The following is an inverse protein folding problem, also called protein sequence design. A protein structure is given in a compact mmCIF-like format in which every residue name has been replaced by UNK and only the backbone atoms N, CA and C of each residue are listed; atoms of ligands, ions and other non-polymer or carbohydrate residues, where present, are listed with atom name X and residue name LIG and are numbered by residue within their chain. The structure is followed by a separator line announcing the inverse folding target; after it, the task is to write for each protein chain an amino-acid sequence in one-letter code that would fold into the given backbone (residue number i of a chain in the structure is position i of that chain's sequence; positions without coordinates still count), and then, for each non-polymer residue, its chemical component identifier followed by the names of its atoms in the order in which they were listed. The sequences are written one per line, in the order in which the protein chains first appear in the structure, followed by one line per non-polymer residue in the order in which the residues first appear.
data_IF_832399909798
#
_entry.id   IF_832399909798
#
_cell.length_a   1.000
_cell.length_b   1.000
_cell.length_c   1.000
_cell.angle_alpha   90.00
_cell.angle_beta   90.00
_cell.angle_gamma   90.00
#
_symmetry.space_group_name_H-M   'P 1'
#
loop_
_entity.id
_entity.type
_entity.pdbx_description
1 polymer ?
#
# COMPACT_ATOMS: atom_id res chain seq x y z
N UNK A 1 23.19 -1.56 1.50
CA UNK A 1 22.04 -2.23 0.68
C UNK A 1 22.06 -1.55 -0.56
N UNK A 2 22.77 -2.05 -1.67
CA UNK A 2 23.10 -1.63 -2.81
C UNK A 2 21.72 -1.75 -4.04
N UNK A 3 21.01 -0.91 -3.63
CA UNK A 3 19.36 -1.27 -4.76
C UNK A 3 20.08 -0.64 -6.21
N UNK A 4 21.03 -1.75 -6.68
CA UNK A 4 20.92 -1.16 -8.28
C UNK A 4 19.77 -0.99 -8.69
N UNK A 5 18.67 -0.16 -8.78
CA UNK A 5 17.43 0.27 -9.24
C UNK A 5 17.97 0.20 -10.77
N UNK A 6 17.95 -0.58 -11.92
CA UNK A 6 17.80 -0.72 -13.63
C UNK A 6 16.97 -0.25 -13.02
N UNK A 7 16.00 0.62 -13.99
CA UNK A 7 14.65 1.13 -14.25
C UNK A 7 13.80 -0.11 -14.72
N UNK A 8 13.52 -0.91 -14.48
CA UNK A 8 12.46 -2.29 -14.69
C UNK A 8 11.03 -1.89 -14.43
N UNK A 9 10.11 -2.35 -15.05
CA UNK A 9 8.37 -2.42 -15.09
C UNK A 9 8.77 -3.63 -14.52
N UNK A 10 7.86 -3.61 -13.19
CA UNK A 10 7.20 -5.10 -12.68
C UNK A 10 5.41 -5.24 -13.81
N UNK A 11 5.61 -6.57 -14.63
CA UNK A 11 4.32 -6.96 -14.72
C UNK A 11 3.51 -8.20 -14.15
N UNK A 12 2.96 -8.53 -14.45
CA UNK A 12 1.83 -8.92 -13.55
C UNK A 12 1.90 -10.73 -14.05
N UNK A 13 2.37 -11.58 -12.85
CA UNK A 13 2.62 -12.30 -12.72
C UNK A 13 1.67 -13.54 -11.88
N UNK A 14 0.74 -13.89 -12.52
CA UNK A 14 -0.97 -14.17 -12.57
C UNK A 14 -0.39 -15.83 -11.56
N UNK A 15 0.06 -16.31 -12.05
CA UNK A 15 0.62 -17.63 -11.30
C UNK A 15 1.13 -17.69 -9.63
N UNK A 16 2.08 -16.70 -9.83
CA UNK A 16 2.36 -16.16 -8.50
C UNK A 16 1.63 -15.32 -7.52
N UNK A 17 0.76 -14.40 -8.00
CA UNK A 17 -0.58 -13.99 -7.49
C UNK A 17 -1.52 -14.81 -7.12
N UNK A 18 -1.83 -15.68 -7.55
CA UNK A 18 -2.91 -16.81 -7.44
C UNK A 18 -2.07 -17.81 -6.09
N UNK A 19 -1.00 -17.69 -5.67
CA UNK A 19 -0.49 -18.87 -5.01
C UNK A 19 -0.36 -17.47 -3.66
N UNK A 20 -0.39 -16.40 -4.37
CA UNK A 20 -0.35 -15.83 -2.53
C UNK A 20 -1.76 -15.02 -2.51
N UNK A 21 -2.60 -15.19 -2.98
CA UNK A 21 -4.29 -14.89 -2.50
C UNK A 21 -5.40 -15.53 -3.13
N UNK A 22 -4.89 -16.89 -2.25
CA UNK A 22 -5.69 -18.08 -2.71
C UNK A 22 -7.20 -17.78 -2.72
N UNK A 23 -7.94 -16.49 -2.29
CA UNK A 23 -9.33 -16.32 -2.83
C UNK A 23 -9.37 -15.45 -3.54
N UNK A 24 -8.26 -14.93 -4.77
CA UNK A 24 -8.43 -15.00 -5.76
C UNK A 24 -8.32 -15.74 -6.85
N UNK A 25 -8.03 -17.12 -7.00
CA UNK A 25 -7.81 -18.25 -7.48
C UNK A 25 -8.63 -18.40 -8.64
N UNK A 26 -9.75 -18.41 -8.44
CA UNK A 26 -10.94 -18.46 -9.67
C UNK A 26 -10.96 -17.35 -10.45
N UNK A 27 -10.77 -16.40 -10.33
CA UNK A 27 -10.46 -14.83 -11.00
C UNK A 27 -9.62 -15.34 -12.26
N UNK A 28 -10.13 -15.12 -13.66
CA UNK A 28 -9.61 -15.03 -15.09
C UNK A 28 -8.59 -14.09 -15.01
N UNK A 29 -7.32 -14.61 -15.48
CA UNK A 29 -6.28 -13.60 -15.80
C UNK A 29 -6.40 -12.75 -16.41
N UNK A 30 -7.09 -11.89 -17.44
CA UNK A 30 -7.98 -10.70 -18.32
C UNK A 30 -8.35 -9.90 -17.20
N UNK A 31 -8.92 -10.16 -16.21
CA UNK A 31 -9.59 -9.50 -15.21
C UNK A 31 -8.21 -9.33 -14.21
N UNK A 32 -7.79 -10.49 -13.72
CA UNK A 32 -6.04 -10.04 -12.79
C UNK A 32 -5.45 -8.34 -13.28
N UNK A 33 -5.23 -8.71 -15.20
CA UNK A 33 -4.75 -8.02 -16.00
C UNK A 33 -4.99 -6.47 -15.64
N UNK A 34 -6.41 -5.86 -16.14
CA UNK A 34 -7.50 -4.78 -15.62
C UNK A 34 -6.50 -4.21 -14.36
N UNK A 35 -7.17 -5.41 -13.11
CA UNK A 35 -6.55 -4.29 -12.07
C UNK A 35 -5.32 -4.23 -11.67
N UNK A 36 -4.17 -4.93 -12.09
CA UNK A 36 -2.90 -4.83 -12.03
C UNK A 36 -2.73 -3.78 -12.67
N UNK A 37 -3.02 -3.02 -13.52
CA UNK A 37 -2.37 -2.38 -14.69
C UNK A 37 -3.67 -0.70 -13.89
N UNK A 38 -5.00 -0.68 -13.38
CA UNK A 38 -5.27 0.03 -12.60
C UNK A 38 -4.52 0.11 -11.17
N UNK A 39 -4.02 -0.47 -10.42
CA UNK A 39 -2.86 -0.42 -9.97
C UNK A 39 -1.89 0.14 -9.29
N UNK A 40 -1.19 0.43 -10.78
CA UNK A 40 -0.25 1.16 -11.72
C UNK A 40 -0.55 2.46 -11.60
N UNK A 41 -1.30 2.85 -11.60
CA UNK A 41 -2.13 4.13 -11.76
C UNK A 41 -2.05 4.72 -10.13
N UNK A 42 -2.17 3.77 -9.00
CA UNK A 42 -1.78 4.54 -7.58
C UNK A 42 -0.67 3.97 -6.97
N UNK A 43 0.15 3.40 -7.58
CA UNK A 43 1.47 3.07 -6.82
C UNK A 43 2.71 2.96 -8.72
N UNK A 44 3.44 3.68 -8.45
CA UNK A 44 4.19 3.64 -9.83
C UNK A 44 4.98 2.64 -9.88
N UNK A 45 4.72 1.71 -10.74
CA UNK A 45 4.98 0.32 -11.48
C UNK A 45 6.27 0.08 -11.90
N UNK A 46 7.24 1.28 -11.80
CA UNK A 46 8.51 1.00 -12.33
C UNK A 46 9.73 1.51 -10.46
N UNK A 47 11.04 0.63 -10.68
CA UNK A 47 11.84 0.32 -9.55
C UNK A 47 11.79 1.94 -9.37
N UNK A 48 11.61 2.67 -7.99
CA UNK A 48 12.44 3.94 -7.40
C UNK A 48 12.81 3.55 -6.28
N UNK A 49 13.60 4.78 -5.87
CA UNK A 49 14.60 4.65 -4.27
C UNK A 49 13.68 4.60 -3.36
N UNK A 50 12.08 4.74 -3.09
CA UNK A 50 11.48 3.61 -1.86
C UNK A 50 11.15 2.47 -1.76
N UNK A 51 10.85 2.23 -3.32
CA UNK A 51 10.44 0.54 -3.74
C UNK A 51 11.29 0.14 -4.78
N UNK A 52 11.72 -0.71 -4.68
CA UNK A 52 12.37 -1.38 -5.40
C UNK A 52 12.51 -3.02 -5.43
N UNK A 53 12.40 -3.32 -6.44
CA UNK A 53 12.37 -5.12 -6.52
C UNK A 53 11.01 -5.81 -6.23
N UNK A 54 11.33 -6.44 -5.52
CA UNK A 54 9.80 -7.60 -4.60
C UNK A 54 9.34 -6.61 -3.76
N UNK A 55 9.61 -5.62 -3.29
CA UNK A 55 8.88 -4.77 -2.21
C UNK A 55 8.03 -3.69 -2.82
N UNK A 56 8.58 -3.70 -4.53
CA UNK A 56 7.67 -2.95 -5.47
C UNK A 56 6.27 -4.19 -5.63
N UNK A 57 6.87 -4.87 -6.37
CA UNK A 57 6.12 -6.27 -6.49
C UNK A 57 5.04 -6.68 -5.75
N UNK A 58 5.46 -6.68 -4.34
CA UNK A 58 4.30 -6.71 -3.40
C UNK A 58 3.47 -5.28 -3.24
N UNK A 59 3.99 -4.23 -3.43
CA UNK A 59 3.05 -3.09 -2.94
C UNK A 59 2.12 -3.31 -4.12
N UNK A 60 2.25 -3.70 -5.56
CA UNK A 60 1.26 -3.53 -6.74
C UNK A 60 0.56 -4.70 -6.76
N UNK A 61 0.92 -5.85 -6.03
CA UNK A 61 0.31 -7.16 -5.45
C UNK A 61 -0.76 -7.12 -4.38
N UNK A 62 -0.41 -6.08 -3.89
CA UNK A 62 -1.24 -5.70 -2.61
C UNK A 62 -2.40 -4.90 -2.68
N UNK A 63 -1.81 -4.09 -3.60
CA UNK A 63 -2.79 -2.64 -4.36
C UNK A 63 -4.05 -3.33 -5.47
N UNK A 64 -3.26 -4.49 -5.93
CA UNK A 64 -4.38 -5.39 -6.81
C UNK A 64 -5.75 -6.18 -6.26
N UNK A 65 -4.86 -6.73 -4.98
CA UNK A 65 -6.07 -7.92 -4.28
C UNK A 65 -6.53 -6.53 -3.54
N UNK A 66 -6.46 -5.81 -3.27
CA UNK A 66 -7.32 -4.43 -2.10
C UNK A 66 -8.43 -3.89 -3.55
N UNK A 67 -7.99 -3.78 -4.85
CA UNK A 67 -8.86 -3.25 -5.80
C UNK A 67 -9.64 -4.27 -5.97
N UNK A 68 -9.50 -5.64 -6.06
CA UNK A 68 -10.06 -6.76 -6.25
C UNK A 68 -11.03 -6.70 -5.12
N UNK A 69 -10.65 -7.38 -4.24
CA UNK A 69 -11.93 -7.16 -3.07
C UNK A 69 -12.79 -5.83 -3.12
N UNK A 70 -12.21 -4.73 -3.07
CA UNK A 70 -13.59 -3.65 -2.80
C UNK A 70 -14.54 -3.81 -4.38
N UNK A 71 -13.99 -4.28 -5.41
CA UNK A 71 -14.80 -4.19 -6.79
C UNK A 71 -15.35 -5.24 -7.54
N UNK A 72 -14.87 -6.67 -7.32
CA UNK A 72 -15.33 -7.82 -7.91
C UNK A 72 -15.48 -8.73 -6.41
N UNK A 73 -15.55 -8.56 -5.68
CA UNK A 73 -15.86 -9.09 -3.63
C UNK A 73 -15.09 -10.35 -4.00
N UNK A 74 -15.83 -11.43 -3.65
CA UNK A 74 -15.15 -12.91 -3.35
C UNK A 74 -15.19 -14.07 -4.65
N UNK A 75 -15.24 -13.23 -5.36
CA UNK A 75 -15.08 -14.07 -6.63
C UNK A 75 -16.86 -14.01 -7.10
N UNK A 76 -17.94 -13.90 -6.25
CA UNK A 76 -19.22 -14.02 -6.86
C UNK A 76 -19.73 -12.40 -7.61
N UNK A 77 -18.92 -11.87 -7.87
CA UNK A 77 -18.88 -10.79 -8.36
C UNK A 77 -19.70 -9.69 -7.37
N UNK A 78 -20.40 -9.54 -6.21
CA UNK A 78 -20.52 -8.61 -5.53
C UNK A 78 -19.70 -7.85 -4.38
N UNK A 79 -19.65 -6.50 -4.45
CA UNK A 79 -18.18 -5.64 -4.08
C UNK A 79 -18.14 -5.81 -2.62
N UNK A 80 -17.56 -6.35 -2.07
CA UNK A 80 -17.22 -6.07 -0.75
C UNK A 80 -17.37 -4.58 -0.08
N UNK A 81 -18.71 -4.17 -0.12
CA UNK A 81 -18.75 -2.86 0.66
C UNK A 81 -18.01 -2.30 2.17
N UNK A 82 -17.14 -1.71 1.63
CA UNK A 82 -16.44 -1.16 3.31
C UNK A 82 -17.04 -1.70 4.80
N UNK A 83 -15.64 -1.07 5.44
CA UNK A 83 -15.42 -1.51 7.08
C UNK A 83 -17.05 -1.27 7.60
N UNK A 84 -17.28 -2.80 8.17
CA UNK A 84 -19.05 -2.95 8.72
C UNK A 84 -18.04 -2.44 10.03
N UNK A 85 -18.91 -1.99 10.11
CA UNK A 85 -18.39 -0.82 11.18
C UNK A 85 -19.45 -1.47 12.57
N UNK A 86 -20.65 -2.42 12.18
CA UNK A 86 -21.55 -3.24 13.41
C UNK A 86 -22.30 -4.27 13.02
N UNK A 87 -21.92 -5.17 13.42
CA UNK A 87 -22.67 -6.27 13.18
C UNK A 87 -24.12 -6.91 14.21
N UNK A 88 -25.06 -6.77 13.72
CA UNK A 88 -25.96 -7.17 15.20
C UNK A 88 -27.04 -8.78 14.57
N UNK A 89 -26.75 -10.03 15.34
CA UNK A 89 -27.33 -10.88 15.39
C UNK A 89 -28.52 -11.33 16.55
N UNK A 90 -29.41 -11.11 16.45
CA UNK A 90 -30.38 -11.36 17.56
C UNK A 90 -30.44 -10.42 18.91
N UNK A 91 -29.76 -10.95 20.03
CA UNK A 91 -29.43 -10.10 21.20
C UNK A 91 -28.16 -9.48 21.24
N UNK A 92 -27.41 -10.37 20.69
CA UNK A 92 -25.66 -9.64 20.46
C UNK A 92 -25.29 -9.00 19.18
N UNK A 93 -24.93 -7.59 20.20
CA UNK A 93 -24.33 -6.96 18.74
C UNK A 93 -22.65 -6.55 19.19
N UNK A 94 -22.26 -6.51 17.98
CA UNK A 94 -21.16 -5.98 18.02
C UNK A 94 -20.08 -5.12 17.14
N UNK A 95 -20.08 -3.84 17.78
CA UNK A 95 -19.11 -2.52 17.13
C UNK A 95 -17.69 -3.25 16.75
N UNK A 96 -17.41 -2.94 15.73
CA UNK A 96 -15.92 -2.43 15.21
C UNK A 96 -15.86 -1.05 15.03
N UNK A 97 -14.73 -0.84 15.83
CA UNK A 97 -13.98 0.68 15.72
C UNK A 97 -13.27 0.76 14.60
N UNK A 98 -13.08 1.45 13.60
CA UNK A 98 -13.12 2.04 12.71
C UNK A 98 -11.30 2.51 12.83
N UNK A 99 -10.05 2.07 11.91
CA UNK A 99 -9.08 2.31 12.43
C UNK A 99 -9.09 4.21 12.33
N UNK A 100 -8.29 4.83 13.04
CA UNK A 100 -8.13 6.32 12.88
C UNK A 100 -6.76 6.66 12.11
N UNK A 101 -7.50 7.26 11.05
CA UNK A 101 -6.92 7.65 9.60
C UNK A 101 -7.15 9.06 9.35
N UNK A 102 -5.94 9.88 9.24
CA UNK A 102 -5.39 11.09 9.11
C UNK A 102 -5.98 11.65 7.45
N UNK A 103 -6.16 10.94 6.62
CA UNK A 103 -6.23 11.37 5.37
C UNK A 103 -6.84 10.22 4.58
N UNK A 104 -7.95 11.02 3.61
CA UNK A 104 -8.18 10.27 2.05
C UNK A 104 -7.86 8.72 1.60
N UNK A 105 -6.76 9.26 1.56
CA UNK A 105 -5.91 7.61 1.83
C UNK A 105 -5.81 6.65 1.90
N UNK A 106 -5.51 7.10 3.01
CA UNK A 106 -5.46 5.94 4.91
C UNK A 106 -6.69 5.43 4.88
N UNK A 107 -7.48 5.86 4.54
CA UNK A 107 -9.25 5.68 4.97
C UNK A 107 -9.54 4.54 4.11
N UNK A 108 -9.06 5.40 2.18
CA UNK A 108 -9.20 3.80 1.78
C UNK A 108 -8.61 2.51 1.84
N UNK A 109 -7.20 3.27 2.00
CA UNK A 109 -6.43 1.32 2.25
C UNK A 109 -7.00 0.78 3.50
N UNK A 110 -7.82 1.38 4.37
CA UNK A 110 -8.14 0.55 5.69
C UNK A 110 -9.23 -0.27 5.16
N UNK A 111 -9.90 -0.35 3.97
CA UNK A 111 -11.09 -0.50 3.55
C UNK A 111 -11.09 -1.91 3.53
N UNK A 112 -9.43 -2.95 3.52
CA UNK A 112 -9.57 -4.07 3.30
C UNK A 112 -8.18 -4.36 3.95
N UNK A 113 -8.04 -6.35 4.37
CA UNK A 113 -6.71 -5.97 5.19
C UNK A 113 -5.51 -5.78 3.75
N UNK A 114 -5.73 -6.27 3.10
CA UNK A 114 -4.52 -6.40 1.71
C UNK A 114 -3.97 -4.65 1.73
N UNK A 115 -5.35 -3.32 1.69
CA UNK A 115 -4.94 -2.49 1.79
C UNK A 115 -4.04 -1.88 3.21
N UNK A 116 -4.76 -1.94 4.24
CA UNK A 116 -3.83 -1.79 5.51
C UNK A 116 -2.71 -2.53 5.36
N UNK A 117 -2.46 -3.69 4.82
CA UNK A 117 -0.72 -4.12 4.56
C UNK A 117 -0.02 -3.80 3.68
N UNK A 118 -0.65 -2.67 2.97
CA UNK A 118 0.07 -2.15 1.42
C UNK A 118 0.15 -0.49 2.45
N UNK A 119 -0.54 -0.79 3.51
CA UNK A 119 -0.43 0.87 4.04
C UNK A 119 0.52 1.07 5.18
N UNK A 120 0.92 0.01 5.89
CA UNK A 120 2.08 -0.47 6.71
C UNK A 120 3.22 -0.62 5.72
N UNK A 121 3.24 -1.19 4.58
CA UNK A 121 4.64 -1.24 4.12
C UNK A 121 5.01 -0.23 3.28
N UNK A 122 4.38 0.90 3.04
CA UNK A 122 4.57 2.13 2.43
C UNK A 122 5.30 3.18 3.73
N UNK A 123 4.45 3.33 5.21
CA UNK A 123 4.96 3.80 6.02
C UNK A 123 6.67 3.32 6.49
N UNK A 124 6.63 2.05 6.58
CA UNK A 124 7.87 1.61 6.72
C UNK A 124 8.56 1.51 5.55
N UNK A 125 8.88 2.19 4.43
CA UNK A 125 9.22 2.51 3.63
C UNK A 125 9.33 3.89 3.28
N UNK A 126 9.04 4.65 4.02
CA UNK A 126 9.11 6.29 4.61
C UNK A 126 10.19 6.35 5.82
N UNK A 127 10.10 5.84 6.79
CA UNK A 127 10.44 5.85 7.95
C UNK A 127 12.28 5.45 7.53
N UNK A 128 12.25 4.75 6.54
CA UNK A 128 13.44 4.24 6.20
C UNK A 128 14.38 5.56 5.58
N UNK A 129 13.39 6.31 5.16
CA UNK A 129 13.99 7.64 4.11
C UNK A 129 14.23 8.73 4.73
N UNK A 130 13.44 9.18 6.28
CA UNK A 130 13.93 10.55 6.93
C UNK A 130 14.78 10.84 8.09
N UNK A 131 16.00 10.05 7.87
CA UNK A 131 17.08 10.88 8.50
C UNK A 131 17.53 11.87 8.11
N UNK A 132 16.74 13.24 8.19
CA UNK A 132 17.41 14.30 7.77
C UNK A 132 17.99 14.64 9.75
N UNK A 133 19.34 14.20 9.27
CA UNK A 133 20.22 14.34 10.32
C UNK A 133 21.07 15.67 10.26
N UNK A 134 20.93 16.13 11.10
CA UNK A 134 21.34 17.42 11.75
C UNK A 134 21.87 18.42 10.66
N UNK A 135 21.44 18.76 9.51
CA UNK A 135 21.89 20.20 8.55
C UNK A 135 21.04 21.33 9.01
N UNK A 136 20.31 21.01 9.25
CA UNK A 136 20.07 22.60 10.14
C UNK A 136 20.15 22.30 10.93
N UNK A 137 20.66 22.46 12.09
CA UNK A 137 21.43 22.83 13.16
C UNK A 137 22.64 23.34 13.37
N UNK A 138 23.47 22.56 12.25
CA UNK A 138 24.74 22.98 12.35
C UNK A 138 24.59 24.33 11.25
N UNK A 139 23.69 24.71 10.30
CA UNK A 139 22.92 26.08 9.73
C UNK A 139 23.12 27.08 10.84
N UNK A 140 22.38 26.40 11.31
CA UNK A 140 21.95 27.69 12.55
C UNK A 140 23.29 28.43 13.94
N UNK A 141 23.66 26.96 13.90
CA UNK A 141 24.88 27.32 15.04
C UNK A 141 25.98 28.26 14.37
N UNK A 142 25.92 27.90 12.67
CA UNK A 142 27.39 28.82 11.84
C UNK A 142 26.64 30.57 11.90
N UNK A 143 25.04 30.37 11.66
CA UNK A 143 24.83 31.70 11.64
C UNK A 143 24.49 32.70 12.89
N UNK A 144 24.31 31.73 14.13
CA UNK A 144 24.64 32.68 15.58
C UNK A 144 26.56 33.15 16.01
N UNK A 145 26.88 31.64 14.83
CA UNK A 145 28.70 32.49 15.68
C UNK A 145 28.89 33.35 14.43
N UNK A 146 28.32 34.72 13.75
CA UNK A 146 28.67 35.46 12.90
C UNK A 146 29.88 36.28 14.11
N UNK A 147 31.13 36.46 13.74
CA UNK A 147 31.93 37.22 14.01
C UNK A 147 31.51 37.85 14.92
N UNK A 148 32.27 38.32 16.46
CA UNK A 148 32.50 39.42 17.24
C UNK A 148 33.23 39.95 16.79
N UNK A 149 33.53 41.36 16.19
CA UNK A 149 34.89 41.57 15.62
C UNK A 149 34.63 43.01 16.81
#
# INVERSE_FOLDING_TARGET
MNCNCENHKHELEAELFKKQFIEFTDVPVEVLQIYWDMAGNYIYAWDNCLLCCDKLHLALSLMTAHLLKLNYGDGDGQPTAGVVTSATEGSVSVGFQPPQTNTMWEWFLCQTPYGQQLLMLLKMARIGGFYVGGRPETQAIRKVGGSWK
#
